data_IF_286706778121
#
_entry.id   IF_286706778121
#
_cell.length_a   1.000
_cell.length_b   1.000
_cell.length_c   1.000
_cell.angle_alpha   90.00
_cell.angle_beta   90.00
_cell.angle_gamma   90.00
#
_symmetry.space_group_name_H-M   'P 1'
#
loop_
_entity.id
_entity.type
_entity.pdbx_description
1 polymer ?
#
# COMPACT_ATOMS: atom_id res chain seq x y z
N UNK A 1 -14.68 62.65 -10.55
CA UNK A 1 -13.84 61.86 -11.35
C UNK A 1 -12.39 62.51 -10.82
N UNK A 2 -11.75 61.85 -9.79
CA UNK A 2 -10.13 62.40 -9.30
C UNK A 2 -9.42 62.05 -10.15
N UNK A 3 -8.59 63.22 -11.40
CA UNK A 3 -7.85 62.52 -12.53
C UNK A 3 -6.62 62.01 -11.92
N UNK A 4 -5.72 60.71 -11.75
CA UNK A 4 -4.82 59.99 -11.21
C UNK A 4 -3.73 60.83 -11.69
N UNK A 5 -3.10 61.40 -10.41
CA UNK A 5 -1.77 61.98 -10.87
C UNK A 5 -0.87 61.33 -11.34
N UNK A 6 0.10 62.21 -12.55
CA UNK A 6 0.95 61.76 -13.67
C UNK A 6 1.57 60.99 -13.43
N UNK A 7 2.50 60.52 -11.64
CA UNK A 7 2.94 59.74 -11.31
C UNK A 7 2.30 58.20 -11.15
N UNK A 8 0.75 58.47 -10.82
CA UNK A 8 0.25 57.28 -10.80
C UNK A 8 0.05 56.33 -12.05
N UNK A 9 -0.31 57.45 -12.70
CA UNK A 9 -0.73 56.77 -14.47
C UNK A 9 0.78 56.19 -15.27
N UNK A 10 1.69 56.58 -14.60
CA UNK A 10 2.80 56.15 -14.98
C UNK A 10 3.15 54.82 -14.37
N UNK A 11 3.39 54.78 -13.12
CA UNK A 11 3.42 52.95 -12.64
C UNK A 11 2.12 52.30 -13.04
N UNK A 12 0.85 52.65 -13.23
CA UNK A 12 -0.07 51.76 -14.12
C UNK A 12 0.25 51.39 -15.62
N UNK A 13 0.99 52.13 -15.95
CA UNK A 13 1.91 52.05 -17.63
C UNK A 13 2.64 51.07 -17.16
N UNK A 14 3.36 51.23 -16.39
CA UNK A 14 4.98 50.51 -16.02
C UNK A 14 4.05 48.92 -15.34
N UNK A 15 3.04 48.84 -14.86
CA UNK A 15 2.70 47.44 -14.30
C UNK A 15 1.81 46.88 -15.70
N UNK A 16 0.95 47.61 -16.75
CA UNK A 16 0.55 47.12 -17.62
C UNK A 16 1.03 46.48 -19.02
N UNK A 17 2.65 47.30 -18.61
CA UNK A 17 3.95 46.85 -19.43
C UNK A 17 4.21 45.36 -19.34
N UNK A 18 4.62 45.58 -17.81
CA UNK A 18 5.39 44.16 -16.89
C UNK A 18 4.41 42.86 -17.14
N UNK A 19 3.02 43.14 -17.00
CA UNK A 19 2.29 42.40 -17.20
C UNK A 19 1.72 41.93 -18.93
N UNK A 20 1.96 42.85 -19.71
CA UNK A 20 2.15 42.12 -20.97
C UNK A 20 3.03 41.00 -21.44
N UNK A 21 4.30 41.15 -20.79
CA UNK A 21 5.59 40.35 -21.25
C UNK A 21 5.46 39.32 -20.74
N UNK A 22 5.30 39.46 -19.10
CA UNK A 22 5.46 38.30 -18.19
C UNK A 22 4.14 37.32 -17.81
N UNK A 23 2.71 38.64 -18.24
CA UNK A 23 1.45 38.09 -17.61
C UNK A 23 1.24 36.13 -18.59
N UNK A 24 1.89 36.11 -19.61
CA UNK A 24 1.13 34.35 -19.87
C UNK A 24 2.14 33.43 -19.33
N UNK A 25 3.64 33.70 -18.93
CA UNK A 25 4.10 33.06 -18.53
C UNK A 25 3.79 32.47 -16.72
N UNK A 26 3.61 33.95 -16.52
CA UNK A 26 3.01 33.62 -14.93
C UNK A 26 1.51 33.04 -14.80
N UNK A 27 0.90 32.99 -15.69
CA UNK A 27 -0.86 32.26 -16.08
C UNK A 27 -0.45 30.97 -15.72
N UNK A 28 0.27 30.87 -16.80
CA UNK A 28 1.02 29.09 -17.33
C UNK A 28 1.41 28.69 -16.02
N UNK A 29 2.20 29.23 -15.17
CA UNK A 29 2.82 28.63 -13.89
C UNK A 29 1.79 28.46 -13.10
N UNK A 30 0.89 29.41 -13.10
CA UNK A 30 0.10 29.21 -11.77
C UNK A 30 -1.28 28.06 -12.15
N UNK A 31 -1.20 28.06 -13.77
CA UNK A 31 -1.89 26.76 -14.05
C UNK A 31 -1.45 25.66 -13.35
N UNK A 32 -0.40 25.63 -14.05
CA UNK A 32 0.73 23.78 -13.41
C UNK A 32 -0.10 24.22 -11.94
N UNK A 33 0.53 25.11 -11.62
CA UNK A 33 0.51 24.59 -10.15
C UNK A 33 -1.25 24.29 -9.27
N UNK A 34 -1.89 24.86 -9.86
CA UNK A 34 -3.05 24.97 -9.36
C UNK A 34 -3.82 23.30 -9.97
N UNK A 35 -3.55 22.86 -11.62
CA UNK A 35 -3.16 21.11 -12.03
C UNK A 35 -2.77 20.31 -10.68
N UNK A 36 -1.01 20.43 -10.25
CA UNK A 36 -0.36 19.57 -9.47
C UNK A 36 -0.97 19.34 -7.94
N UNK A 37 -1.46 20.52 -7.46
CA UNK A 37 -2.31 21.00 -6.16
C UNK A 37 -3.12 19.90 -6.38
N UNK A 38 -4.66 20.36 -6.96
CA UNK A 38 -5.63 19.09 -7.87
C UNK A 38 -5.38 17.77 -7.70
N UNK A 39 -4.31 17.76 -8.70
CA UNK A 39 -4.10 16.48 -8.83
C UNK A 39 -3.34 15.49 -7.23
N UNK A 40 -2.61 16.35 -6.73
CA UNK A 40 -2.58 15.48 -5.38
C UNK A 40 -3.29 15.68 -4.61
N UNK A 41 -4.42 16.39 -4.50
CA UNK A 41 -5.45 16.29 -3.33
C UNK A 41 -6.30 14.65 -4.43
N UNK A 42 -6.68 14.92 -5.51
CA UNK A 42 -7.49 14.14 -5.74
C UNK A 42 -6.60 12.38 -5.75
N UNK A 43 -5.45 12.32 -5.86
CA UNK A 43 -4.50 11.35 -5.31
C UNK A 43 -4.50 10.81 -3.62
N UNK A 44 -4.63 11.80 -3.05
CA UNK A 44 -4.82 11.55 -1.30
C UNK A 44 -6.32 11.20 -1.34
N UNK A 45 -7.21 11.71 -2.10
CA UNK A 45 -8.72 11.67 -2.00
C UNK A 45 -9.06 10.19 -2.09
N UNK A 46 -8.59 9.49 -3.15
CA UNK A 46 -8.58 8.39 -4.09
C UNK A 46 -7.99 6.99 -2.72
N UNK A 47 -6.59 7.78 -2.08
CA UNK A 47 -5.72 6.49 -1.28
C UNK A 47 -6.78 6.04 0.24
N UNK A 48 -6.85 7.91 0.41
CA UNK A 48 -8.12 7.73 1.99
C UNK A 48 -9.19 6.77 1.64
N UNK A 49 -10.18 7.25 0.97
CA UNK A 49 -10.89 5.94 0.43
C UNK A 49 -10.98 4.97 0.64
N UNK A 50 -10.17 4.15 -0.41
CA UNK A 50 -9.73 3.03 -0.66
C UNK A 50 -8.99 2.50 0.69
N UNK A 51 -8.14 2.66 1.54
CA UNK A 51 -7.72 2.89 3.21
C UNK A 51 -9.22 2.65 4.01
N UNK A 52 -10.20 3.44 3.69
CA UNK A 52 -11.62 3.61 4.65
C UNK A 52 -12.54 2.32 4.06
N UNK A 53 -12.28 1.80 2.49
CA UNK A 53 -13.25 1.09 1.89
C UNK A 53 -12.59 -0.69 2.59
N UNK A 54 -11.41 -0.47 2.67
CA UNK A 54 -10.65 -1.63 2.79
C UNK A 54 -10.79 -1.94 4.35
N UNK A 55 -10.64 -1.00 5.08
CA UNK A 55 -11.22 -1.06 7.21
C UNK A 55 -12.65 -1.85 7.22
N UNK A 56 -13.73 -1.56 6.28
CA UNK A 56 -14.99 -1.73 6.69
C UNK A 56 -14.98 -3.61 6.53
N UNK A 57 -14.41 -3.81 4.78
CA UNK A 57 -13.99 -5.14 4.88
C UNK A 57 -13.15 -5.95 5.38
N UNK A 58 -12.28 -5.33 5.75
CA UNK A 58 -11.26 -6.04 7.41
C UNK A 58 -12.27 -6.09 8.45
N UNK A 59 -13.04 -5.57 8.82
CA UNK A 59 -13.97 -5.69 10.07
C UNK A 59 -15.11 -6.37 10.06
N UNK A 60 -15.45 -6.73 8.86
CA UNK A 60 -16.42 -7.86 8.04
C UNK A 60 -15.69 -9.23 7.82
N UNK A 61 -14.62 -8.87 7.87
CA UNK A 61 -13.51 -10.55 7.72
C UNK A 61 -13.22 -10.66 8.99
N UNK A 62 -13.05 -10.19 10.00
CA UNK A 62 -12.72 -10.69 11.41
C UNK A 62 -13.63 -10.80 11.90
N UNK A 63 -15.48 -10.47 11.40
CA UNK A 63 -16.71 -11.29 11.87
C UNK A 63 -16.60 -12.66 11.42
N UNK A 64 -15.98 -13.05 10.44
CA UNK A 64 -16.17 -14.14 9.94
C UNK A 64 -15.04 -14.94 10.43
N UNK A 65 -14.05 -14.73 10.73
CA UNK A 65 -12.93 -15.36 11.83
C UNK A 65 -13.66 -15.59 12.97
N UNK A 66 -14.30 -14.57 13.62
CA UNK A 66 -15.03 -15.06 15.34
C UNK A 66 -16.20 -16.44 15.06
N UNK A 67 -16.53 -16.49 13.83
CA UNK A 67 -17.33 -17.96 13.46
C UNK A 67 -17.00 -18.53 13.08
N UNK A 68 -15.25 -19.01 13.66
CA UNK A 68 -14.44 -19.83 12.98
C UNK A 68 -14.77 -21.15 11.83
N UNK A 69 -15.56 -20.60 10.93
CA UNK A 69 -16.00 -21.58 9.66
C UNK A 69 -14.59 -20.98 8.24
N UNK A 70 -13.60 -21.68 8.42
CA UNK A 70 -12.38 -21.81 7.46
C UNK A 70 -12.79 -21.11 5.92
N UNK A 71 -14.17 -21.74 5.47
CA UNK A 71 -14.69 -21.89 3.96
C UNK A 71 -15.01 -19.92 4.11
N UNK A 72 -15.56 -19.19 4.91
CA UNK A 72 -16.08 -18.14 5.20
C UNK A 72 -15.01 -17.19 4.99
N UNK A 73 -13.95 -17.60 6.00
CA UNK A 73 -12.92 -16.47 6.42
C UNK A 73 -12.27 -16.74 5.01
N UNK A 74 -11.67 -17.96 4.41
CA UNK A 74 -11.33 -17.88 3.02
C UNK A 74 -11.92 -17.30 2.08
N UNK A 75 -13.76 -17.12 1.59
CA UNK A 75 -14.20 -16.37 0.62
C UNK A 75 -14.16 -14.97 1.19
N UNK A 76 -14.06 -14.52 2.50
CA UNK A 76 -14.25 -13.05 2.82
C UNK A 76 -12.66 -12.47 2.51
N UNK A 77 -11.32 -13.19 2.64
CA UNK A 77 -10.31 -12.83 2.30
C UNK A 77 -9.68 -13.07 0.63
N UNK A 78 -10.37 -13.32 0.15
CA UNK A 78 -10.49 -13.99 -1.36
C UNK A 78 -11.15 -12.10 -2.01
N UNK A 79 -12.15 -11.41 -1.38
CA UNK A 79 -12.89 -10.29 -1.47
C UNK A 79 -11.90 -9.05 -1.49
N UNK A 80 -11.06 -9.37 -0.04
CA UNK A 80 -10.58 -8.30 0.42
C UNK A 80 -9.16 -8.05 -0.47
N UNK A 81 -8.50 -8.98 -0.93
CA UNK A 81 -7.22 -9.03 -1.75
C UNK A 81 -8.08 -9.23 -2.94
N UNK A 82 -8.57 -9.13 -3.89
CA UNK A 82 -9.43 -8.41 -4.97
C UNK A 82 -9.61 -7.11 -5.38
N UNK A 83 -10.33 -6.62 -4.25
CA UNK A 83 -10.30 -5.62 -4.39
C UNK A 83 -9.27 -4.42 -3.57
N UNK A 84 -8.41 -5.30 -2.67
CA UNK A 84 -7.18 -4.23 -1.84
C UNK A 84 -5.91 -4.50 -1.98
N UNK A 85 -5.98 -5.35 -2.80
CA UNK A 85 -4.37 -6.23 -2.76
C UNK A 85 -3.39 -5.31 -1.85
N UNK A 86 -3.00 -4.15 -2.41
CA UNK A 86 -2.03 -3.36 -1.78
C UNK A 86 -2.77 -2.18 -0.43
N UNK A 87 -3.50 -2.79 0.27
CA UNK A 87 -4.07 -1.83 1.22
C UNK A 87 -3.21 -2.84 2.61
N UNK A 88 -2.97 -2.22 3.87
CA UNK A 88 -2.45 -2.75 5.09
C UNK A 88 -3.23 -3.82 5.40
N UNK A 89 -4.63 -3.66 5.37
CA UNK A 89 -5.81 -4.10 6.00
C UNK A 89 -6.12 -5.48 4.92
N UNK A 90 -6.10 -5.70 3.96
CA UNK A 90 -5.69 -6.81 2.78
C UNK A 90 -4.54 -7.77 3.53
N UNK A 91 -3.38 -7.17 3.75
CA UNK A 91 -2.25 -8.09 3.83
C UNK A 91 -2.38 -8.66 5.42
N UNK A 92 -2.55 -7.94 6.56
CA UNK A 92 -3.18 -8.88 7.54
C UNK A 92 -4.54 -9.48 7.80
N UNK A 93 -5.38 -9.52 7.06
CA UNK A 93 -6.53 -10.16 6.33
C UNK A 93 -5.91 -11.71 6.21
N UNK A 94 -4.90 -11.85 4.69
CA UNK A 94 -4.37 -13.09 4.27
C UNK A 94 -3.12 -13.65 5.27
N UNK A 95 -2.65 -12.95 6.26
CA UNK A 95 -1.73 -13.48 7.10
C UNK A 95 -2.54 -14.09 8.38
N UNK A 96 -3.70 -13.62 8.45
CA UNK A 96 -4.58 -14.46 9.71
C UNK A 96 -5.27 -15.47 8.91
N UNK A 97 -5.92 -15.46 7.50
CA UNK A 97 -6.64 -16.64 6.83
C UNK A 97 -5.45 -17.27 6.58
N UNK A 98 -4.09 -17.18 6.25
CA UNK A 98 -2.76 -18.16 6.35
C UNK A 98 -3.07 -18.86 7.40
N UNK A 99 -2.78 -18.33 9.15
CA UNK A 99 -2.75 -19.34 9.88
C UNK A 99 -3.82 -19.74 10.06
N UNK A 100 -4.95 -20.13 9.68
CA UNK A 100 -6.36 -20.68 9.73
C UNK A 100 -6.04 -21.86 8.65
N UNK A 101 -5.55 -21.41 7.58
CA UNK A 101 -5.30 -22.63 6.55
C UNK A 101 -4.37 -23.42 7.34
N UNK A 102 -3.36 -23.21 7.51
CA UNK A 102 -2.28 -23.70 8.71
C UNK A 102 -2.48 -24.89 9.61
N UNK A 103 -3.82 -24.71 10.50
CA UNK A 103 -4.02 -25.26 11.55
C UNK A 103 -5.78 -25.78 10.66
N UNK A 104 -5.70 -25.87 9.91
CA UNK A 104 -6.98 -27.04 8.92
C UNK A 104 -5.73 -27.43 7.55
N UNK A 105 -4.71 -27.38 8.11
CA UNK A 105 -3.74 -28.31 7.11
C UNK A 105 -3.62 -28.00 5.79
N UNK A 106 -4.16 -27.12 5.15
CA UNK A 106 -4.85 -26.66 4.09
C UNK A 106 -3.23 -25.73 3.34
N UNK A 107 -2.18 -26.17 4.04
CA UNK A 107 -0.82 -25.52 3.04
C UNK A 107 -0.96 -25.22 1.99
N UNK A 108 -2.22 -25.82 1.03
CA UNK A 108 -2.18 -24.80 -0.46
C UNK A 108 -2.55 -23.47 -0.21
N UNK A 109 -3.39 -23.12 0.48
CA UNK A 109 -4.71 -22.25 0.67
C UNK A 109 -3.53 -20.82 1.27
N UNK A 110 -2.51 -21.56 2.83
CA UNK A 110 -2.06 -20.92 3.08
C UNK A 110 -0.52 -19.90 2.37
N UNK A 111 0.19 -21.30 1.44
CA UNK A 111 1.38 -20.30 0.93
C UNK A 111 0.53 -19.64 0.06
N UNK A 112 -0.82 -19.76 -0.98
CA UNK A 112 -1.03 -18.61 -1.69
C UNK A 112 -1.33 -17.26 -0.88
N UNK A 113 -1.88 -17.45 0.05
CA UNK A 113 -2.21 -15.89 0.94
C UNK A 113 -0.72 -15.32 1.13
N UNK A 114 -0.03 -16.00 1.77
CA UNK A 114 1.58 -15.60 2.20
C UNK A 114 2.08 -15.01 0.69
N UNK A 115 1.83 -15.68 -0.38
CA UNK A 115 2.79 -15.53 -1.50
C UNK A 115 2.00 -13.84 -1.93
N UNK A 116 0.76 -14.09 -1.99
CA UNK A 116 -0.24 -13.04 -2.18
C UNK A 116 0.34 -11.64 -1.36
N UNK A 117 0.80 -11.61 0.07
CA UNK A 117 1.44 -10.97 0.75
C UNK A 117 2.66 -10.18 0.83
N UNK A 118 3.57 -11.10 -0.19
CA UNK A 118 4.72 -11.16 -0.44
C UNK A 118 4.63 -9.83 -1.64
N UNK A 119 3.78 -10.06 -2.26
CA UNK A 119 3.80 -9.59 -3.78
C UNK A 119 3.06 -8.00 -3.58
N UNK A 120 1.83 -8.20 -2.73
CA UNK A 120 1.15 -6.99 -2.93
C UNK A 120 1.34 -6.02 -1.94
N UNK A 121 1.65 -6.62 -0.57
CA UNK A 121 1.68 -5.93 0.70
C UNK A 121 2.70 -4.63 0.32
N UNK A 122 2.24 -3.42 0.81
CA UNK A 122 3.24 -1.75 0.70
C UNK A 122 4.06 -2.12 2.14
N UNK A 123 3.69 -2.87 2.76
CA UNK A 123 4.57 -2.61 4.26
C UNK A 123 5.59 -3.89 4.30
N UNK A 124 7.01 -3.82 4.46
CA UNK A 124 7.98 -4.23 4.54
C UNK A 124 8.03 -5.45 5.28
N UNK A 125 7.39 -4.68 6.44
CA UNK A 125 7.94 -5.69 7.67
C UNK A 125 6.83 -6.90 7.28
N UNK A 126 5.37 -6.77 6.86
CA UNK A 126 4.22 -7.52 6.38
C UNK A 126 5.00 -8.50 5.32
N UNK A 127 5.68 -8.16 4.86
CA UNK A 127 6.17 -9.07 3.53
C UNK A 127 7.18 -10.37 4.06
N UNK A 128 8.38 -9.40 5.33
CA UNK A 128 9.04 -9.93 5.74
C UNK A 128 8.26 -11.47 6.89
N UNK A 129 7.36 -10.70 7.66
CA UNK A 129 6.50 -12.13 8.43
C UNK A 129 5.86 -13.15 7.41
N UNK A 130 5.55 -12.60 5.77
CA UNK A 130 5.14 -13.62 5.06
C UNK A 130 5.89 -14.60 4.34
N UNK A 131 7.15 -14.20 4.23
CA UNK A 131 8.32 -14.77 3.74
C UNK A 131 8.94 -15.71 4.82
N UNK A 132 9.43 -15.55 5.89
CA UNK A 132 9.18 -16.59 7.22
C UNK A 132 8.19 -17.36 7.43
N UNK A 133 7.53 -17.18 7.10
CA UNK A 133 6.03 -17.92 7.56
C UNK A 133 5.82 -19.46 6.46
N UNK A 134 6.16 -18.81 5.08
CA UNK A 134 6.12 -19.35 3.62
C UNK A 134 7.32 -20.12 4.10
N UNK A 135 8.16 -19.64 4.09
CA UNK A 135 9.68 -20.25 4.14
C UNK A 135 9.42 -21.68 5.30
N UNK A 136 9.10 -21.18 6.51
CA UNK A 136 8.75 -22.78 7.49
C UNK A 136 8.12 -23.77 6.88
N UNK A 137 6.69 -23.19 6.33
CA UNK A 137 5.58 -24.33 5.32
C UNK A 137 6.60 -25.01 4.46
N UNK A 138 7.65 -24.18 3.32
CA UNK A 138 8.51 -24.94 2.53
C UNK A 138 9.29 -25.90 3.32
N UNK A 139 9.77 -25.52 4.38
CA UNK A 139 10.68 -26.55 5.31
C UNK A 139 10.33 -27.95 5.71
N UNK A 140 9.40 -27.75 6.42
CA UNK A 140 8.28 -29.03 6.52
C UNK A 140 7.70 -29.88 5.56
N UNK A 141 7.83 -29.26 4.24
CA UNK A 141 7.33 -30.01 3.15
C UNK A 141 9.09 -30.59 2.56
N UNK A 142 10.04 -30.40 3.04
CA UNK A 142 11.55 -31.01 2.58
C UNK A 142 11.56 -29.76 1.45
N UNK A 143 11.04 -28.77 1.03
CA UNK A 143 11.04 -27.77 -0.12
C UNK A 143 12.25 -26.69 -0.17
N UNK A 144 14.00 -27.42 0.29
CA UNK A 144 14.88 -26.42 0.84
C UNK A 144 15.17 -25.91 0.22
N UNK A 145 15.78 -25.78 -1.16
CA UNK A 145 15.81 -24.90 -2.37
C UNK A 145 15.25 -23.64 -2.16
N UNK A 146 13.77 -23.48 -2.07
CA UNK A 146 12.66 -22.59 -2.05
C UNK A 146 12.92 -21.91 -0.98
N UNK A 147 12.87 -22.64 0.44
CA UNK A 147 13.11 -21.78 1.32
C UNK A 147 13.88 -21.14 1.26
N UNK A 148 15.73 -21.64 1.27
CA UNK A 148 16.27 -20.74 1.10
C UNK A 148 16.24 -19.49 0.06
N UNK A 149 15.86 -19.70 -0.98
CA UNK A 149 15.73 -18.57 -1.88
C UNK A 149 14.66 -17.81 -1.30
N UNK A 150 13.85 -17.34 -0.30
CA UNK A 150 13.06 -16.48 -0.05
C UNK A 150 13.84 -15.92 1.40
N UNK A 151 14.68 -16.75 2.26
CA UNK A 151 15.54 -16.29 3.40
C UNK A 151 16.45 -15.34 2.62
N UNK A 152 16.94 -15.81 1.85
CA UNK A 152 17.89 -15.02 1.09
C UNK A 152 17.34 -13.46 0.38
N UNK A 153 16.20 -12.85 0.32
CA UNK A 153 15.74 -12.01 0.43
C UNK A 153 16.07 -11.17 1.10
N UNK A 154 15.95 -9.45 0.56
CA UNK A 154 16.30 -8.27 1.20
C UNK A 154 15.17 -7.95 2.23
N UNK A 155 15.45 -8.32 3.50
CA UNK A 155 14.60 -8.04 5.14
C UNK A 155 15.57 -6.99 5.53
N UNK A 156 14.18 -6.49 6.75
CA UNK A 156 14.50 -5.39 7.86
C UNK A 156 15.22 -5.91 8.77
N UNK A 157 16.67 -5.05 9.05
CA UNK A 157 17.27 -5.33 10.32
C UNK A 157 16.88 -6.05 10.91
N UNK A 158 15.02 -5.85 11.34
CA UNK A 158 14.66 -5.92 12.94
C UNK A 158 14.43 -7.45 12.57
N UNK A 159 14.16 -7.65 11.57
CA UNK A 159 13.60 -9.57 11.13
C UNK A 159 15.09 -10.04 10.84
N UNK A 160 16.08 -9.72 11.00
CA UNK A 160 17.46 -10.58 11.18
C UNK A 160 17.72 -11.40 11.24
N UNK A 161 17.63 -11.62 12.78
CA UNK A 161 17.84 -12.90 13.97
C UNK A 161 17.04 -14.12 13.35
N UNK A 162 15.34 -13.98 12.94
CA UNK A 162 14.48 -14.61 12.59
C UNK A 162 15.00 -15.17 11.31
N UNK A 163 15.17 -14.52 10.29
CA UNK A 163 15.83 -14.72 9.04
C UNK A 163 16.88 -15.96 9.34
N UNK A 164 18.19 -15.37 10.00
CA UNK A 164 19.03 -16.40 9.99
C UNK A 164 19.00 -17.98 10.84
N UNK A 165 17.97 -17.43 11.96
CA UNK A 165 17.25 -18.94 12.53
C UNK A 165 17.07 -20.01 11.92
N UNK A 166 16.17 -19.28 10.95
CA UNK A 166 15.33 -20.16 10.19
C UNK A 166 16.21 -20.52 8.97
N UNK A 167 17.14 -19.97 8.56
CA UNK A 167 18.14 -20.55 7.58
C UNK A 167 19.11 -21.34 7.91
N UNK A 168 19.25 -21.68 9.15
CA UNK A 168 20.15 -22.16 10.39
C UNK A 168 18.99 -23.75 10.06
N UNK A 169 18.18 -24.37 10.25
CA UNK A 169 17.43 -25.36 9.85
C UNK A 169 17.12 -25.77 8.99
N UNK A 170 17.84 -25.08 7.51
CA UNK A 170 17.29 -25.97 6.09
C UNK A 170 18.60 -26.47 6.18
#
# INVERSE_FOLDING_TARGET
MAALDLEEQEQLAALKAWWHDNGTWLMATLLVCALAVGGWKGWQYYQNKQANDSAIMYAEFVKQVESNDIKRINDAVVMLMDKYAGSAYASRAALLAAQFNEEAKDAAKAKTQLQSVIDNSKEAGLQDVARLRLAAILLDEKKYDDAIKLLDGKHQAAFGGLFADLKGDV
#
